data_IF_789313284671
#
_entry.id   IF_789313284671
#
_cell.length_a   1.000
_cell.length_b   1.000
_cell.length_c   1.000
_cell.angle_alpha   90.00
_cell.angle_beta   90.00
_cell.angle_gamma   90.00
#
_symmetry.space_group_name_H-M   'P 1'
#
loop_
_entity.id
_entity.type
_entity.pdbx_description
1 polymer ?
#
# COMPACT_ATOMS: atom_id res chain seq x y z
N UNK A 1 39.36 -28.27 72.61
CA UNK A 1 38.74 -28.72 73.35
C UNK A 1 37.25 -27.99 73.12
N UNK A 2 35.74 -28.37 73.83
CA UNK A 2 35.18 -29.49 73.39
C UNK A 2 34.10 -29.08 72.34
N UNK A 3 33.67 -29.72 71.89
CA UNK A 3 32.21 -30.62 71.66
C UNK A 3 31.18 -29.83 72.38
N UNK A 4 29.97 -29.84 71.78
CA UNK A 4 28.73 -30.54 72.23
C UNK A 4 27.51 -30.92 71.18
N UNK A 5 27.52 -32.41 70.89
CA UNK A 5 26.08 -32.36 69.97
C UNK A 5 24.96 -32.48 70.54
N UNK A 6 24.16 -32.15 70.00
CA UNK A 6 22.66 -33.01 70.52
C UNK A 6 21.27 -32.53 69.50
N UNK A 7 20.93 -33.29 69.24
CA UNK A 7 20.17 -34.73 69.50
C UNK A 7 19.12 -33.51 68.47
N UNK A 8 18.44 -34.53 67.21
CA UNK A 8 17.28 -35.28 66.34
C UNK A 8 16.14 -34.83 67.99
N UNK A 9 15.07 -34.55 66.81
CA UNK A 9 13.57 -35.03 67.04
C UNK A 9 13.39 -35.23 65.63
N UNK A 10 12.61 -36.16 65.54
CA UNK A 10 11.92 -36.80 64.46
C UNK A 10 10.30 -36.54 65.06
N UNK A 11 9.67 -36.02 63.47
CA UNK A 11 7.62 -35.56 63.95
C UNK A 11 7.53 -35.48 62.39
N UNK A 12 6.67 -36.66 62.00
CA UNK A 12 5.61 -36.76 61.80
C UNK A 12 5.66 -36.34 60.46
N UNK A 13 4.96 -37.32 59.57
CA UNK A 13 3.87 -37.38 58.53
C UNK A 13 2.89 -36.85 58.54
N UNK A 14 2.24 -35.09 57.85
CA UNK A 14 0.85 -35.59 57.26
C UNK A 14 1.09 -35.18 55.72
N UNK A 15 0.68 -35.87 54.81
CA UNK A 15 0.77 -35.57 53.41
C UNK A 15 -0.49 -34.46 53.42
N UNK A 16 0.24 -33.30 52.14
CA UNK A 16 -0.62 -32.69 51.74
C UNK A 16 -0.26 -33.06 50.06
N UNK A 17 -1.59 -33.68 49.46
CA UNK A 17 -2.19 -33.81 48.19
C UNK A 17 -1.11 -32.30 47.12
N UNK A 18 -0.76 -32.88 46.08
CA UNK A 18 -0.60 -32.59 44.74
C UNK A 18 -1.72 -32.21 44.35
N UNK A 19 -1.59 -30.50 44.62
CA UNK A 19 -2.40 -30.21 43.30
C UNK A 19 -1.76 -29.67 42.38
N UNK A 20 -1.98 -30.39 40.81
CA UNK A 20 -1.52 -30.20 39.69
C UNK A 20 -2.49 -29.10 39.45
N UNK A 21 -1.78 -27.91 39.57
CA UNK A 21 -2.79 -26.16 38.99
C UNK A 21 -1.45 -27.02 36.73
N UNK A 22 -2.35 -27.12 36.57
CA UNK A 22 -2.42 -27.66 35.07
C UNK A 22 -2.54 -25.70 34.85
N UNK A 23 -1.31 -24.94 34.42
CA UNK A 23 -1.73 -23.64 34.38
C UNK A 23 -0.95 -23.70 32.36
N UNK A 24 -2.66 -24.04 32.04
CA UNK A 24 -2.74 -23.71 30.44
C UNK A 24 -2.80 -22.29 30.51
N UNK A 25 -1.18 -22.53 30.05
CA UNK A 25 -0.05 -21.17 29.43
C UNK A 25 -0.96 -20.83 27.89
N UNK A 26 -2.42 -19.81 27.87
CA UNK A 26 -2.49 -19.46 26.92
C UNK A 26 -1.97 -18.47 26.12
N UNK A 27 -0.53 -18.95 25.35
CA UNK A 27 -0.10 -18.06 24.54
C UNK A 27 -0.75 -17.47 23.50
N UNK A 28 -1.31 -16.05 24.16
CA UNK A 28 -2.01 -14.99 23.67
C UNK A 28 -0.95 -15.09 22.31
N UNK A 29 -0.91 -15.71 20.96
CA UNK A 29 -0.13 -15.40 20.04
C UNK A 29 -0.98 -13.98 19.74
N UNK A 30 -0.77 -13.17 19.42
CA UNK A 30 -1.11 -11.22 19.10
C UNK A 30 -0.06 -11.51 17.59
N UNK A 31 -1.47 -11.74 16.45
CA UNK A 31 -1.29 -12.01 15.00
C UNK A 31 -1.16 -10.46 15.04
N UNK A 32 0.31 -10.12 15.29
CA UNK A 32 0.69 -8.88 14.28
C UNK A 32 0.56 -8.98 13.16
N UNK A 33 -0.64 -8.56 12.77
CA UNK A 33 -1.21 -8.18 11.48
C UNK A 33 -0.52 -7.00 11.28
N UNK A 34 0.75 -7.20 10.38
CA UNK A 34 1.47 -6.45 9.84
C UNK A 34 0.57 -5.37 8.78
N UNK A 35 0.07 -4.46 9.49
CA UNK A 35 -0.14 -2.92 8.44
C UNK A 35 1.20 -2.42 7.37
N UNK A 36 1.35 -3.29 6.49
CA UNK A 36 1.96 -3.08 5.68
C UNK A 36 1.63 -2.32 4.69
N UNK A 37 2.06 -0.92 3.46
CA UNK A 37 1.51 -0.51 2.92
C UNK A 37 0.33 -1.63 1.52
N UNK A 38 -0.36 -1.56 1.74
CA UNK A 38 -1.33 -2.45 0.58
C UNK A 38 -1.45 -1.95 -0.70
N UNK A 39 -1.23 -2.50 -1.15
CA UNK A 39 -1.44 -1.94 -2.95
C UNK A 39 -3.00 -1.99 -2.99
N UNK A 40 -3.69 -0.72 -4.18
CA UNK A 40 -4.86 -0.52 -4.07
C UNK A 40 -5.68 -1.35 -4.83
N UNK A 41 -7.02 -1.02 -4.41
CA UNK A 41 -7.34 -1.79 -6.16
C UNK A 41 -7.88 -1.33 -7.44
N UNK A 42 -7.68 -1.91 -8.62
CA UNK A 42 -7.78 -0.83 -9.48
C UNK A 42 -8.98 -1.49 -10.26
N UNK A 43 -9.72 -0.08 -11.01
CA UNK A 43 -10.60 -0.42 -11.85
C UNK A 43 -10.19 -0.45 -13.24
N UNK A 44 -11.36 -2.00 -13.78
CA UNK A 44 -11.23 -1.89 -14.87
C UNK A 44 -11.59 -0.62 -15.73
N UNK A 45 -10.97 -0.36 -17.42
CA UNK A 45 -11.12 0.43 -17.99
C UNK A 45 -10.97 0.20 -19.03
N UNK A 46 -11.69 0.40 -20.37
CA UNK A 46 -11.97 0.07 -21.57
C UNK A 46 -11.85 1.48 -22.53
N UNK A 47 -11.51 1.24 -23.89
CA UNK A 47 -11.24 2.17 -24.49
C UNK A 47 -12.61 2.45 -25.30
N UNK A 48 -12.72 3.77 -25.65
CA UNK A 48 -13.44 4.16 -26.52
C UNK A 48 -13.02 4.65 -27.82
N UNK A 49 -13.17 3.87 -29.18
CA UNK A 49 -12.16 3.56 -30.29
C UNK A 49 -10.91 3.95 -29.58
N UNK A 50 -10.16 5.31 -29.65
CA UNK A 50 -8.56 5.68 -29.67
C UNK A 50 -8.46 6.32 -28.34
N UNK A 51 -9.37 6.46 -27.10
CA UNK A 51 -9.23 7.03 -26.08
C UNK A 51 -10.05 6.51 -24.70
N UNK A 52 -9.31 6.07 -23.77
CA UNK A 52 -10.45 5.76 -22.25
C UNK A 52 -10.63 7.52 -21.84
N UNK A 53 -12.10 7.23 -21.42
CA UNK A 53 -12.99 8.67 -20.95
C UNK A 53 -13.02 8.14 -19.35
N UNK A 54 -12.22 9.35 -18.62
CA UNK A 54 -12.77 9.23 -17.26
C UNK A 54 -13.63 10.39 -17.10
N UNK A 55 -15.50 9.98 -16.41
CA UNK A 55 -15.90 10.92 -16.29
C UNK A 55 -15.23 11.83 -14.89
N UNK A 56 -15.35 13.44 -14.68
CA UNK A 56 -15.56 14.38 -13.87
C UNK A 56 -15.85 14.24 -12.78
N UNK A 57 -17.36 14.02 -12.90
CA UNK A 57 -17.95 13.46 -11.57
C UNK A 57 -17.19 12.26 -10.62
N UNK A 58 -16.42 11.71 -11.46
CA UNK A 58 -16.10 10.31 -10.78
C UNK A 58 -14.34 10.74 -9.95
N UNK A 59 -13.80 11.66 -10.53
CA UNK A 59 -11.93 11.84 -10.66
C UNK A 59 -11.74 13.26 -9.79
N UNK A 60 -12.85 13.94 -10.12
CA UNK A 60 -12.65 15.53 -9.53
C UNK A 60 -13.17 15.66 -8.08
N UNK A 61 -13.09 14.72 -7.80
CA UNK A 61 -13.73 14.57 -5.68
C UNK A 61 -12.59 14.92 -4.76
N UNK A 62 -11.58 14.68 -5.00
CA UNK A 62 -10.09 15.01 -4.52
C UNK A 62 -9.38 13.80 -3.93
N UNK A 63 -9.89 12.56 -4.16
CA UNK A 63 -9.29 11.69 -4.22
C UNK A 63 -8.24 10.93 -4.68
N UNK A 64 -7.93 9.74 -4.77
CA UNK A 64 -6.42 9.24 -5.86
C UNK A 64 -7.03 8.43 -6.67
N UNK A 65 -7.15 8.06 -7.72
CA UNK A 65 -8.06 6.90 -8.73
C UNK A 65 -7.21 6.10 -9.21
N UNK A 66 -7.96 4.79 -8.71
CA UNK A 66 -6.71 3.59 -9.61
C UNK A 66 -7.15 2.81 -10.92
N UNK A 67 -6.85 3.13 -11.82
CA UNK A 67 -7.39 2.26 -12.79
C UNK A 67 -6.04 1.45 -13.88
N UNK A 68 -6.47 0.17 -14.64
CA UNK A 68 -6.30 -1.05 -15.16
C UNK A 68 -6.67 -0.68 -16.36
N UNK A 69 -5.88 -0.58 -17.60
CA UNK A 69 -6.09 -0.65 -18.79
C UNK A 69 -5.82 -1.56 -19.55
N UNK A 70 -6.41 -2.86 -19.93
CA UNK A 70 -5.84 -3.87 -20.64
C UNK A 70 -5.29 -3.80 -22.04
N UNK A 71 -3.84 -4.01 -22.33
CA UNK A 71 -3.54 -3.93 -23.84
C UNK A 71 -2.56 -5.55 -23.54
N UNK A 72 -3.00 -6.21 -24.80
CA UNK A 72 -2.81 -7.51 -25.13
C UNK A 72 -2.61 -8.50 -23.50
N UNK A 73 -1.30 -8.93 -23.44
CA UNK A 73 -1.42 -9.94 -22.11
C UNK A 73 -1.06 -8.69 -20.70
N UNK A 74 -1.05 -7.42 -20.82
CA UNK A 74 -0.84 -6.94 -20.06
C UNK A 74 -1.59 -6.28 -19.25
N UNK A 75 -1.63 -5.91 -17.98
CA UNK A 75 -1.79 -4.87 -17.52
C UNK A 75 -1.39 -3.38 -17.43
N UNK A 76 -1.99 -2.38 -17.87
CA UNK A 76 -1.38 -1.08 -17.98
C UNK A 76 -1.89 -0.64 -16.83
N UNK A 77 -1.45 0.32 -15.94
CA UNK A 77 -1.98 0.07 -14.31
C UNK A 77 -2.09 2.06 -14.06
N UNK A 78 -2.67 2.45 -14.02
CA UNK A 78 -2.69 4.36 -13.46
C UNK A 78 -3.37 4.93 -12.85
N UNK A 79 -3.01 6.21 -12.15
CA UNK A 79 -3.97 6.70 -11.23
C UNK A 79 -4.13 7.97 -11.88
N UNK A 80 -5.45 8.34 -11.21
CA UNK A 80 -5.51 10.13 -11.49
C UNK A 80 -5.98 10.64 -10.01
N UNK A 81 -5.48 11.99 -9.98
CA UNK A 81 -5.39 12.32 -8.55
C UNK A 81 -6.34 14.11 -9.49
N UNK A 82 -6.06 14.90 -7.89
CA UNK A 82 -6.17 15.99 -7.98
C UNK A 82 -5.36 17.06 -7.52
N UNK A 83 -4.53 17.81 -7.77
CA UNK A 83 -3.89 18.78 -6.82
C UNK A 83 -4.81 19.51 -6.22
N UNK A 84 -3.37 20.51 -5.27
CA UNK A 84 -3.92 21.46 -4.16
C UNK A 84 -4.62 22.64 -5.22
N UNK A 85 -4.66 22.57 -6.32
CA UNK A 85 -5.19 23.84 -7.45
C UNK A 85 -6.69 23.42 -8.11
N UNK A 86 -7.24 22.35 -7.88
CA UNK A 86 -7.67 21.69 -8.35
C UNK A 86 -7.63 20.76 -9.79
N UNK A 87 -6.45 20.80 -10.07
CA UNK A 87 -6.11 20.51 -11.77
C UNK A 87 -5.95 19.15 -11.53
N UNK A 88 -6.64 18.50 -12.78
CA UNK A 88 -6.63 16.88 -12.93
C UNK A 88 -4.98 16.53 -13.23
N UNK A 89 -4.64 15.42 -12.78
CA UNK A 89 -3.36 14.82 -13.05
C UNK A 89 -3.19 13.06 -12.95
N UNK A 90 -3.00 12.78 -14.41
CA UNK A 90 -2.55 11.57 -14.64
C UNK A 90 -1.26 11.02 -14.68
N UNK A 91 -0.98 9.71 -13.78
CA UNK A 91 0.29 9.07 -14.15
C UNK A 91 0.04 7.55 -13.96
N UNK A 92 0.78 7.01 -14.58
CA UNK A 92 1.39 5.53 -14.77
C UNK A 92 1.78 5.30 -13.35
N UNK A 93 1.05 4.17 -12.66
CA UNK A 93 1.25 3.49 -11.33
C UNK A 93 2.49 2.69 -11.57
N UNK A 94 3.56 3.28 -11.95
CA UNK A 94 5.16 3.16 -11.92
C UNK A 94 5.77 3.99 -11.93
N UNK A 95 7.47 4.00 -11.18
CA UNK A 95 8.27 4.97 -11.45
C UNK A 95 9.32 4.06 -12.00
N UNK A 96 10.39 5.20 -12.72
CA UNK A 96 11.60 4.38 -13.53
C UNK A 96 12.20 3.68 -12.27
N UNK A 97 12.41 3.87 -11.26
CA UNK A 97 13.28 3.10 -10.48
C UNK A 97 12.75 1.36 -10.04
N UNK A 98 11.91 1.74 -10.02
CA UNK A 98 11.19 0.33 -9.05
C UNK A 98 9.89 -0.31 -10.01
N UNK A 99 9.31 0.19 -11.04
CA UNK A 99 9.16 -0.55 -11.81
C UNK A 99 8.69 -1.99 -11.78
N UNK A 100 10.40 -2.33 -11.97
CA UNK A 100 10.35 -3.98 -12.00
C UNK A 100 9.70 -4.87 -10.70
N UNK A 101 9.38 -4.18 -9.89
CA UNK A 101 8.77 -4.96 -8.22
C UNK A 101 7.33 -4.72 -9.49
N UNK A 102 7.01 -4.35 -10.14
CA UNK A 102 5.26 -4.20 -10.56
C UNK A 102 4.58 -4.07 -9.05
N UNK A 103 4.87 -3.18 -7.97
CA UNK A 103 3.98 -2.92 -7.20
C UNK A 103 3.08 -1.72 -6.73
N UNK A 104 3.76 -0.60 -7.65
CA UNK A 104 2.57 0.55 -7.62
C UNK A 104 2.92 1.27 -6.43
N UNK A 105 1.71 2.38 -6.65
CA UNK A 105 1.79 3.28 -5.57
C UNK A 105 0.68 2.78 -4.66
N UNK A 106 0.48 3.49 -3.54
CA UNK A 106 -0.65 3.55 -2.34
C UNK A 106 -0.80 4.77 -2.08
N UNK A 107 -1.84 5.42 -1.17
CA UNK A 107 -2.26 6.36 -0.49
C UNK A 107 -2.18 6.52 1.18
N UNK A 108 -1.09 7.33 1.47
CA UNK A 108 -0.93 7.55 2.85
C UNK A 108 -0.87 9.01 3.34
N UNK A 109 -2.43 8.82 3.63
CA UNK A 109 -2.60 9.85 4.45
C UNK A 109 -2.74 11.16 2.99
N UNK A 110 -2.39 12.14 3.21
CA UNK A 110 -2.10 13.43 1.80
C UNK A 110 -0.90 13.01 1.11
N UNK A 111 -0.53 11.87 1.36
CA UNK A 111 0.82 11.47 0.21
C UNK A 111 0.46 10.36 -0.51
N UNK A 112 1.20 10.24 -1.43
CA UNK A 112 0.89 8.98 -2.41
C UNK A 112 2.92 8.40 -2.23
N UNK A 113 2.80 7.19 -1.75
CA UNK A 113 3.96 6.63 -1.52
C UNK A 113 4.22 5.15 -2.35
N UNK A 114 5.68 5.37 -2.77
CA UNK A 114 6.08 3.67 -3.64
C UNK A 114 5.96 3.15 -3.46
N UNK A 115 5.12 1.86 -3.18
CA UNK A 115 5.19 0.57 -1.90
C UNK A 115 6.48 -0.13 -2.28
N UNK A 116 7.88 0.09 -3.09
CA UNK A 116 8.18 -0.87 -3.39
C UNK A 116 9.88 -0.21 -2.29
N UNK A 117 9.81 1.22 -2.26
CA UNK A 117 10.72 1.83 -1.59
C UNK A 117 10.60 2.91 -0.32
N UNK A 118 9.16 3.07 0.01
CA UNK A 118 8.67 3.91 0.68
C UNK A 118 9.08 5.48 0.59
N UNK A 119 9.24 6.38 -0.90
CA UNK A 119 9.30 7.27 -0.54
C UNK A 119 8.27 7.83 -1.12
N UNK A 120 7.97 8.84 -0.54
CA UNK A 120 6.36 9.99 -0.66
C UNK A 120 6.51 11.07 -1.35
N UNK A 121 5.37 11.65 -1.86
CA UNK A 121 5.36 12.61 -2.60
C UNK A 121 3.39 13.48 -2.18
N UNK A 122 3.54 14.21 -2.33
CA UNK A 122 2.32 15.13 -1.52
C UNK A 122 1.32 15.43 -2.78
N UNK A 123 0.26 14.69 -2.81
CA UNK A 123 -0.73 14.96 -3.12
C UNK A 123 -1.16 16.37 -3.57
N UNK A 124 -1.05 17.01 -3.04
CA UNK A 124 -1.62 18.27 -3.12
C UNK A 124 -0.37 19.37 -4.24
N UNK A 125 0.96 18.54 -4.16
CA UNK A 125 1.65 19.27 -5.45
C UNK A 125 1.23 18.96 -6.45
N UNK A 126 1.91 20.16 -7.72
CA UNK A 126 1.55 19.74 -8.51
C UNK A 126 2.50 19.01 -9.24
N UNK A 127 1.81 18.13 -10.87
CA UNK A 127 2.52 17.12 -11.16
C UNK A 127 4.26 17.28 -11.50
N UNK A 128 4.88 18.40 -11.89
CA UNK A 128 5.81 19.14 -12.27
C UNK A 128 6.98 18.68 -10.93
N UNK A 129 6.37 18.99 -9.83
CA UNK A 129 7.27 19.18 -8.39
C UNK A 129 7.62 17.58 -8.17
N UNK A 130 6.82 16.41 -8.36
CA UNK A 130 7.06 15.34 -8.39
C UNK A 130 8.48 15.07 -9.05
N UNK A 131 9.88 15.14 -7.99
CA UNK A 131 11.37 15.30 -8.75
C UNK A 131 11.81 14.01 -7.70
N UNK A 132 12.04 13.07 -8.59
CA UNK A 132 13.28 11.86 -7.85
C UNK A 132 12.41 10.43 -8.80
N UNK A 133 13.76 9.81 -8.63
CA UNK A 133 14.09 8.49 -9.22
C UNK A 133 12.84 7.29 -9.30
N UNK A 134 11.57 7.73 -7.97
CA UNK A 134 10.24 7.01 -7.32
C UNK A 134 9.08 8.16 -7.48
N UNK A 135 9.55 9.48 -8.63
CA UNK A 135 8.27 9.90 -8.81
C UNK A 135 7.26 9.46 -9.56
N UNK A 136 5.99 9.58 -10.19
CA UNK A 136 4.79 8.91 -10.51
C UNK A 136 5.07 9.38 -12.27
N UNK A 137 5.20 8.34 -12.71
CA UNK A 137 5.89 8.92 -13.96
C UNK A 137 4.78 9.45 -14.90
N UNK A 138 4.48 10.89 -15.20
CA UNK A 138 4.02 11.49 -15.95
C UNK A 138 2.70 10.98 -16.91
N UNK A 139 1.89 10.57 -17.16
CA UNK A 139 0.41 10.03 -18.64
C UNK A 139 -0.53 11.21 -19.05
N UNK A 140 -0.09 11.70 -20.08
CA UNK A 140 -0.43 12.59 -20.71
C UNK A 140 -1.78 12.94 -20.96
N UNK A 141 -2.83 13.73 -20.42
CA UNK A 141 -4.15 13.37 -20.43
C UNK A 141 -4.71 14.88 -21.25
N UNK A 142 -6.09 15.27 -21.03
CA UNK A 142 -6.61 16.59 -21.27
C UNK A 142 -7.89 16.25 -20.64
N UNK A 143 -8.57 17.51 -20.17
CA UNK A 143 -10.05 17.81 -19.83
C UNK A 143 -10.94 17.84 -21.12
N UNK A 144 -11.65 17.51 -21.20
CA UNK A 144 -12.35 18.13 -22.46
C UNK A 144 -14.12 17.74 -21.61
N UNK A 145 -15.20 18.51 -21.96
CA UNK A 145 -15.69 18.75 -21.84
C UNK A 145 -16.30 18.06 -20.10
N UNK A 146 -17.00 17.24 -19.88
CA UNK A 146 -17.13 16.50 -18.41
C UNK A 146 -16.36 15.27 -18.35
N UNK A 147 -15.31 15.17 -19.08
CA UNK A 147 -14.22 14.40 -19.04
C UNK A 147 -12.86 14.07 -19.11
N UNK A 148 -12.17 13.65 -18.26
CA UNK A 148 -10.68 13.41 -18.69
C UNK A 148 -10.59 12.39 -19.72
N UNK A 149 -9.60 12.90 -20.72
CA UNK A 149 -9.75 11.85 -21.76
C UNK A 149 -8.24 11.47 -21.69
N UNK A 150 -7.45 10.42 -21.98
CA UNK A 150 -6.33 9.91 -22.21
C UNK A 150 -5.85 9.20 -23.37
N UNK A 151 -5.26 9.55 -24.03
CA UNK A 151 -4.81 8.70 -25.53
C UNK A 151 -4.88 7.09 -25.41
N UNK A 152 -5.35 6.08 -26.14
CA UNK A 152 -4.51 4.66 -25.96
C UNK A 152 -3.06 4.65 -26.32
N UNK A 153 -2.58 5.28 -27.51
CA UNK A 153 -1.52 5.41 -28.21
C UNK A 153 -0.46 5.63 -26.94
N UNK A 154 -1.16 6.81 -25.72
CA UNK A 154 -0.20 7.00 -24.71
C UNK A 154 -0.19 6.02 -23.83
N UNK A 155 -1.28 5.44 -23.58
CA UNK A 155 -0.78 4.20 -22.48
C UNK A 155 -0.56 2.80 -22.75
N UNK A 156 -0.44 2.70 -23.91
CA UNK A 156 0.54 1.71 -24.61
C UNK A 156 2.15 1.75 -24.92
N UNK A 157 2.44 3.40 -24.69
CA UNK A 157 3.81 3.52 -24.61
C UNK A 157 4.05 3.08 -23.38
N UNK A 158 3.29 2.97 -22.25
CA UNK A 158 3.91 2.79 -20.80
C UNK A 158 3.85 1.14 -20.41
N UNK A 159 3.40 0.39 -21.70
CA UNK A 159 3.67 -0.89 -21.47
C UNK A 159 4.58 -1.79 -21.02
N UNK A 160 5.72 -1.09 -21.07
CA UNK A 160 7.04 -1.76 -20.65
C UNK A 160 7.32 -1.33 -19.26
N UNK A 161 6.66 -0.86 -18.85
CA UNK A 161 6.54 -1.02 -17.23
C UNK A 161 5.89 -1.99 -16.09
N UNK A 162 4.99 -2.55 -17.35
CA UNK A 162 4.27 -3.48 -16.62
C UNK A 162 4.65 -4.68 -17.05
#
# INVERSE_FOLDING_TARGET
>A
MPLRQRIYRRGSRKGLRAGIWAGAGWCLFLLMAGCGPQAPEHTLVTAEAVTVRLSLKKVADGNVHFYTYKYNDRNINFLVRTDGKGQLHAHFDACYACFKYKLGYCVEGPDILCIACGLKYNLAEEAWDFIGPCAPISLKSKVRKNYLIIKVSTLEKGARLF
#
